data_IF_515060107063
#
_entry.id   IF_515060107063
#
_cell.length_a   1.000
_cell.length_b   1.000
_cell.length_c   1.000
_cell.angle_alpha   90.00
_cell.angle_beta   90.00
_cell.angle_gamma   90.00
#
_symmetry.space_group_name_H-M   'P 1'
#
loop_
_entity.id
_entity.type
_entity.pdbx_description
1 polymer ?
#
# COMPACT_ATOMS: atom_id res chain seq x y z
N UNK A 1 -3.64 -15.95 -35.67
CA UNK A 1 -2.16 -15.87 -35.43
C UNK A 1 -2.58 -14.87 -34.17
N UNK A 2 -2.64 -13.71 -34.57
CA UNK A 2 -2.82 -11.98 -33.76
C UNK A 2 -3.59 -12.57 -32.66
N UNK A 3 -4.75 -13.23 -32.46
CA UNK A 3 -5.34 -13.48 -30.51
C UNK A 3 -4.37 -14.56 -29.62
N UNK A 4 -3.03 -15.19 -30.12
CA UNK A 4 -2.30 -15.89 -29.77
C UNK A 4 -0.94 -14.72 -29.63
N UNK A 5 -0.55 -13.79 -30.23
CA UNK A 5 0.26 -12.98 -30.07
C UNK A 5 0.00 -12.00 -29.18
N UNK A 6 -1.53 -11.57 -29.15
CA UNK A 6 -2.13 -10.48 -28.35
C UNK A 6 -1.70 -11.34 -26.27
N UNK A 7 -2.20 -12.67 -26.68
CA UNK A 7 -2.76 -12.92 -24.77
C UNK A 7 -1.03 -13.37 -24.76
N UNK A 8 -0.04 -13.81 -25.83
CA UNK A 8 1.58 -14.10 -25.19
C UNK A 8 2.07 -12.93 -24.00
N UNK A 9 1.30 -11.23 -25.15
CA UNK A 9 1.70 -9.92 -24.79
C UNK A 9 1.02 -9.37 -23.20
N UNK A 10 -0.42 -10.00 -23.41
CA UNK A 10 -0.82 -10.05 -21.91
C UNK A 10 -0.23 -10.80 -20.61
N UNK A 11 -0.19 -11.72 -21.05
CA UNK A 11 1.00 -13.12 -19.97
C UNK A 11 2.04 -12.48 -19.73
N UNK A 12 2.60 -11.94 -20.94
CA UNK A 12 3.98 -11.51 -20.28
C UNK A 12 3.90 -9.92 -19.45
N UNK A 13 3.14 -8.99 -20.24
CA UNK A 13 3.02 -7.82 -19.10
C UNK A 13 2.24 -7.89 -17.63
N UNK A 14 1.62 -9.16 -17.39
CA UNK A 14 1.23 -9.21 -16.35
C UNK A 14 2.18 -9.93 -15.36
N UNK A 15 3.02 -11.21 -15.74
CA UNK A 15 4.00 -11.75 -14.89
C UNK A 15 5.25 -10.74 -14.78
N UNK A 16 5.38 -9.96 -15.61
CA UNK A 16 6.61 -8.86 -15.71
C UNK A 16 5.95 -7.90 -13.84
N UNK A 17 4.68 -7.25 -14.34
CA UNK A 17 4.22 -6.45 -12.98
C UNK A 17 3.74 -7.34 -11.61
N UNK A 18 4.20 -8.72 -11.84
CA UNK A 18 4.51 -9.76 -10.53
C UNK A 18 5.14 -9.66 -10.08
N UNK A 19 6.29 -9.80 -11.17
CA UNK A 19 7.82 -9.61 -10.86
C UNK A 19 8.43 -8.81 -9.70
N UNK A 20 7.81 -7.56 -10.58
CA UNK A 20 7.89 -5.95 -10.51
C UNK A 20 7.70 -5.91 -8.84
N UNK A 21 6.14 -6.54 -8.37
CA UNK A 21 5.80 -6.09 -7.34
C UNK A 21 6.46 -6.88 -5.79
N UNK A 22 6.79 -8.15 -6.38
CA UNK A 22 7.51 -8.96 -5.91
C UNK A 22 8.78 -8.78 -5.57
N UNK A 23 9.32 -7.81 -6.30
CA UNK A 23 10.93 -7.30 -5.91
C UNK A 23 10.90 -6.04 -5.00
N UNK A 24 9.91 -5.31 -5.31
CA UNK A 24 9.50 -4.06 -4.30
C UNK A 24 8.82 -4.51 -2.97
N UNK A 25 8.44 -5.78 -2.92
CA UNK A 25 7.82 -6.09 -1.83
C UNK A 25 9.19 -6.70 -0.83
N UNK A 26 10.03 -7.54 -1.65
CA UNK A 26 11.03 -8.07 -1.12
C UNK A 26 12.30 -7.21 -0.64
N UNK A 27 12.81 -5.67 -1.71
CA UNK A 27 13.25 -4.79 -1.13
C UNK A 27 12.73 -3.90 -0.14
N UNK A 28 11.88 -3.71 0.13
CA UNK A 28 11.17 -2.90 0.96
C UNK A 28 11.03 -3.80 2.33
N UNK A 29 10.98 -5.28 2.62
CA UNK A 29 10.51 -6.05 4.06
C UNK A 29 12.32 -6.21 4.26
N UNK A 30 13.31 -6.46 2.86
CA UNK A 30 14.81 -6.62 3.55
C UNK A 30 15.01 -5.37 4.40
N UNK A 31 14.89 -3.97 3.71
CA UNK A 31 15.42 -2.49 4.20
C UNK A 31 14.85 -2.67 5.37
N UNK A 32 13.65 -2.51 6.03
CA UNK A 32 12.73 -2.72 7.33
C UNK A 32 13.59 -3.78 8.51
N UNK A 33 13.94 -4.99 7.90
CA UNK A 33 14.32 -6.04 8.62
C UNK A 33 15.50 -5.57 8.91
N UNK A 34 16.63 -4.79 8.38
CA UNK A 34 17.75 -4.47 8.57
C UNK A 34 17.96 -3.14 9.83
N UNK A 35 16.98 -2.81 9.47
CA UNK A 35 16.22 -0.71 10.07
C UNK A 35 16.41 -1.22 11.46
N UNK A 36 16.58 -0.38 12.20
CA UNK A 36 16.51 -0.38 13.83
C UNK A 36 15.61 0.64 13.81
N UNK A 37 14.31 0.26 13.99
CA UNK A 37 13.13 1.13 14.53
C UNK A 37 12.44 1.14 15.80
N UNK A 38 12.48 1.99 16.32
CA UNK A 38 11.06 2.42 17.66
C UNK A 38 9.23 2.02 16.98
N UNK A 39 8.37 1.62 17.28
CA UNK A 39 7.88 1.72 16.82
C UNK A 39 6.50 2.12 18.12
N UNK A 40 6.08 3.36 17.49
CA UNK A 40 5.51 3.97 18.24
C UNK A 40 3.78 3.21 18.14
N UNK A 41 3.21 3.08 19.50
CA UNK A 41 2.55 2.32 19.64
C UNK A 41 0.90 2.65 18.93
N UNK A 42 1.04 3.59 18.86
CA UNK A 42 -0.20 4.75 18.63
C UNK A 42 -0.40 4.37 17.30
N UNK A 43 0.51 4.12 16.62
CA UNK A 43 0.85 3.69 14.93
C UNK A 43 0.59 2.62 14.57
N UNK A 44 1.12 1.67 15.60
CA UNK A 44 0.82 0.33 15.40
C UNK A 44 -0.85 0.03 15.96
N UNK A 45 -1.83 0.48 16.41
CA UNK A 45 -2.97 0.55 17.08
C UNK A 45 -3.61 0.76 15.66
N UNK A 46 -3.51 2.07 15.05
CA UNK A 46 -4.07 3.13 13.88
C UNK A 46 -4.14 1.78 12.89
N UNK A 47 -3.03 1.61 12.18
CA UNK A 47 -2.56 0.23 11.27
C UNK A 47 -3.28 -0.94 12.11
N UNK A 48 -3.64 -1.18 13.05
CA UNK A 48 -4.16 -2.30 13.09
C UNK A 48 -6.01 -2.58 12.67
N UNK A 49 -6.19 -1.17 13.18
CA UNK A 49 -8.01 -0.51 12.97
C UNK A 49 -7.73 -0.49 11.66
N UNK A 50 -6.79 -0.21 10.56
CA UNK A 50 -7.11 -0.34 9.32
C UNK A 50 -7.18 -1.73 9.05
N UNK A 51 -6.32 -2.60 9.36
CA UNK A 51 -6.23 -3.79 9.03
C UNK A 51 -8.19 -4.50 8.91
N UNK A 52 -8.43 -4.49 10.19
CA UNK A 52 -9.57 -5.21 11.06
C UNK A 52 -10.54 -4.50 10.28
N UNK A 53 -10.52 -3.02 9.56
CA UNK A 53 -11.58 -2.82 8.65
C UNK A 53 -11.71 -3.21 7.48
N UNK A 54 -10.53 -3.27 6.73
CA UNK A 54 -10.18 -3.60 5.48
C UNK A 54 -10.66 -5.13 5.69
N UNK A 55 -9.95 -6.00 6.35
CA UNK A 55 -11.03 -7.25 6.13
C UNK A 55 -12.64 -7.24 6.68
N UNK A 56 -13.11 -6.63 7.70
CA UNK A 56 -14.69 -6.09 7.58
C UNK A 56 -14.83 -6.12 6.27
N UNK A 57 -14.95 -5.23 5.62
CA UNK A 57 -15.44 -4.80 4.72
C UNK A 57 -14.76 -5.80 3.21
N UNK A 58 -14.17 -6.36 3.36
CA UNK A 58 -13.56 -7.71 2.43
C UNK A 58 -14.82 -8.76 2.47
N UNK A 59 -14.80 -9.46 3.62
CA UNK A 59 -15.99 -10.04 4.00
C UNK A 59 -17.13 -9.70 3.72
N UNK A 60 -17.48 -8.47 3.73
CA UNK A 60 -18.79 -8.40 3.84
C UNK A 60 -19.09 -8.24 2.10
N UNK A 61 -18.46 -7.69 1.26
CA UNK A 61 -18.19 -7.73 -0.04
C UNK A 61 -18.49 -9.23 -0.25
N UNK A 62 -17.86 -10.24 -0.18
CA UNK A 62 -17.77 -11.58 -0.12
C UNK A 62 -19.07 -12.62 0.47
N UNK A 63 -19.66 -11.56 1.30
CA UNK A 63 -20.96 -12.40 1.97
C UNK A 63 -20.43 -13.20 3.58
N UNK A 64 -19.33 -13.02 3.91
CA UNK A 64 -18.94 -14.07 4.70
C UNK A 64 -18.97 -13.55 6.41
N UNK A 65 -19.02 -13.90 7.24
CA UNK A 65 -19.07 -13.19 8.68
C UNK A 65 -17.71 -13.77 9.25
N UNK A 66 -17.15 -12.47 10.09
CA UNK A 66 -15.94 -13.06 10.71
C UNK A 66 -15.82 -14.03 11.12
N UNK A 67 -16.76 -14.55 12.12
CA UNK A 67 -16.06 -15.73 12.81
C UNK A 67 -16.51 -16.95 11.86
N UNK A 68 -17.11 -17.10 10.48
CA UNK A 68 -16.73 -18.26 9.90
C UNK A 68 -15.27 -17.80 9.17
N UNK A 69 -15.29 -16.44 8.86
CA UNK A 69 -13.40 -16.33 8.37
C UNK A 69 -12.23 -16.75 9.29
N UNK A 70 -12.55 -16.22 10.59
CA UNK A 70 -11.88 -17.16 11.56
C UNK A 70 -11.65 -18.49 11.79
N UNK A 71 -12.55 -19.21 11.98
CA UNK A 71 -12.90 -21.02 11.70
C UNK A 71 -12.32 -21.02 10.57
N UNK A 72 -12.17 -20.80 9.34
CA UNK A 72 -11.38 -21.12 8.23
C UNK A 72 -10.05 -20.46 8.22
N UNK A 73 -9.93 -19.74 8.80
CA UNK A 73 -8.26 -19.65 8.63
C UNK A 73 -7.63 -19.98 10.07
N UNK A 74 -8.54 -21.15 10.83
CA UNK A 74 -7.97 -21.94 11.95
C UNK A 74 -7.74 -21.02 13.35
N UNK A 75 -8.21 -19.72 13.46
CA UNK A 75 -8.45 -18.97 14.91
C UNK A 75 -9.64 -19.41 15.45
N UNK A 76 -9.41 -19.29 16.73
CA UNK A 76 -10.64 -19.68 17.86
C UNK A 76 -11.76 -18.33 17.78
N UNK A 77 -10.67 -16.95 17.89
CA UNK A 77 -11.57 -15.93 18.32
C UNK A 77 -10.59 -14.60 17.53
N UNK A 78 -11.66 -13.69 17.49
CA UNK A 78 -11.25 -12.73 17.09
C UNK A 78 -9.57 -12.09 17.48
N UNK A 79 -9.45 -12.26 18.61
CA UNK A 79 -8.38 -11.90 19.87
C UNK A 79 -6.94 -12.65 19.60
N UNK A 80 -7.18 -13.85 19.16
CA UNK A 80 -6.23 -14.75 18.40
C UNK A 80 -5.61 -14.68 17.58
N UNK A 81 -6.47 -14.66 16.10
CA UNK A 81 -5.98 -13.28 14.98
C UNK A 81 -5.56 -11.83 15.03
N UNK A 82 -6.09 -11.22 16.14
CA UNK A 82 -5.19 -9.59 16.36
C UNK A 82 -3.69 -10.41 16.65
N UNK A 83 -3.55 -11.31 17.93
CA UNK A 83 -2.40 -11.14 18.30
C UNK A 83 -1.61 -12.13 17.39
N UNK A 84 -1.98 -13.01 16.56
CA UNK A 84 -0.95 -13.62 16.20
C UNK A 84 -1.13 -13.62 14.36
N UNK A 85 -1.83 -12.38 13.76
CA UNK A 85 -1.74 -11.74 12.57
C UNK A 85 -1.72 -11.22 12.06
N UNK A 86 -2.97 -10.27 12.86
CA UNK A 86 -2.86 -8.56 12.45
C UNK A 86 -2.13 -7.65 12.87
N UNK A 87 -1.72 -8.15 14.27
CA UNK A 87 -0.83 -6.96 15.03
C UNK A 87 0.78 -7.49 14.37
N UNK A 88 1.71 -8.72 14.14
CA UNK A 88 2.53 -8.47 13.77
C UNK A 88 2.44 -8.38 12.41
N UNK A 89 1.35 -8.04 11.51
CA UNK A 89 1.29 -7.40 10.30
C UNK A 89 1.63 -5.78 10.46
N UNK A 90 0.24 -5.28 10.92
CA UNK A 90 0.03 -3.74 11.69
C UNK A 90 2.01 -4.13 11.72
N UNK A 91 3.17 -4.54 12.85
CA UNK A 91 3.91 -3.59 12.84
C UNK A 91 5.24 -3.64 11.81
N UNK A 92 4.95 -4.80 11.15
CA UNK A 92 5.73 -4.32 9.62
C UNK A 92 5.46 -3.86 8.99
N UNK A 93 4.02 -2.88 8.74
CA UNK A 93 4.06 -1.71 7.37
C UNK A 93 3.91 -0.76 8.47
N UNK A 94 3.68 -0.56 9.91
CA UNK A 94 4.14 0.52 10.27
C UNK A 94 5.80 0.98 10.10
N UNK A 95 6.63 0.11 10.73
CA UNK A 95 7.79 -0.25 10.39
C UNK A 95 8.75 0.34 8.75
N UNK A 96 7.75 -0.30 7.60
CA UNK A 96 8.21 -0.24 6.46
C UNK A 96 7.64 1.59 6.17
N UNK A 97 6.91 2.01 6.82
CA UNK A 97 6.44 3.08 6.40
C UNK A 97 7.58 4.03 7.16
N UNK A 98 7.87 3.82 8.07
CA UNK A 98 8.70 5.17 8.79
C UNK A 98 10.14 4.27 8.24
N UNK A 99 10.69 3.67 7.87
CA UNK A 99 11.86 3.95 7.44
C UNK A 99 12.12 4.35 5.93
N UNK A 100 10.86 4.30 4.86
CA UNK A 100 10.76 4.37 3.79
C UNK A 100 10.41 5.92 3.90
N UNK A 101 10.04 6.48 5.01
CA UNK A 101 9.43 8.16 5.38
C UNK A 101 11.14 8.35 5.37
N UNK A 102 11.54 8.09 6.13
CA UNK A 102 13.24 8.39 6.68
C UNK A 102 14.13 8.53 5.58
N UNK A 103 14.20 7.30 4.35
CA UNK A 103 15.05 7.15 3.29
C UNK A 103 14.55 7.90 1.96
N UNK A 104 13.25 8.61 2.41
CA UNK A 104 12.69 10.10 1.59
C UNK A 104 13.29 10.60 1.87
N UNK A 105 13.57 11.23 2.68
CA UNK A 105 14.38 12.70 3.40
C UNK A 105 15.95 12.54 2.73
N UNK A 106 16.61 11.14 2.95
CA UNK A 106 17.93 10.99 2.85
C UNK A 106 17.84 11.18 1.27
N UNK A 107 17.46 10.86 0.56
CA UNK A 107 16.98 10.69 -0.91
C UNK A 107 17.03 11.83 -1.77
N UNK A 108 16.16 13.07 -0.41
CA UNK A 108 15.69 14.43 -1.06
C UNK A 108 14.31 14.06 -1.94
N UNK A 109 13.94 12.88 -1.78
CA UNK A 109 12.47 12.57 -2.52
C UNK A 109 11.53 13.92 -2.51
N UNK A 110 10.89 14.51 -3.62
CA UNK A 110 9.93 15.40 -2.98
C UNK A 110 8.80 15.00 -4.13
N UNK A 111 7.41 15.72 -3.85
CA UNK A 111 6.83 15.47 -4.53
C UNK A 111 6.06 17.30 -5.27
N UNK A 112 6.42 17.47 -5.92
CA UNK A 112 6.03 19.03 -6.67
C UNK A 112 4.83 19.21 -6.52
N UNK A 113 4.18 20.32 -6.44
CA UNK A 113 2.64 20.86 -6.54
C UNK A 113 1.96 20.49 -7.92
N UNK A 114 3.28 20.53 -8.86
CA UNK A 114 2.71 20.34 -9.94
C UNK A 114 2.14 18.55 -10.27
N UNK A 115 2.77 18.17 -9.78
CA UNK A 115 2.62 16.79 -9.71
C UNK A 115 1.67 16.30 -8.64
N UNK A 116 1.40 16.70 -7.66
CA UNK A 116 0.28 16.74 -6.79
C UNK A 116 -0.91 17.39 -7.44
N UNK A 117 -1.09 18.51 -8.62
CA UNK A 117 -2.29 18.73 -9.27
C UNK A 117 -2.63 17.75 -10.48
N UNK A 118 -1.47 17.24 -10.86
CA UNK A 118 -1.91 16.20 -12.06
C UNK A 118 -2.42 14.93 -11.81
N UNK A 119 -1.87 14.37 -10.37
CA UNK A 119 -2.39 13.81 -9.37
C UNK A 119 -4.05 13.60 -9.56
N UNK A 120 -4.22 14.69 -8.57
CA UNK A 120 -5.36 15.17 -7.92
C UNK A 120 -6.33 15.14 -9.66
N UNK A 121 -6.06 16.31 -10.42
CA UNK A 121 -6.71 16.47 -11.65
C UNK A 121 -6.98 14.63 -12.69
N UNK A 122 -6.45 14.08 -12.51
CA UNK A 122 -6.39 12.82 -12.98
C UNK A 122 -7.64 11.78 -11.95
N UNK A 123 -7.36 11.58 -11.27
CA UNK A 123 -8.38 11.35 -10.19
C UNK A 123 -9.54 12.25 -10.23
N UNK A 124 -9.80 12.94 -10.40
CA UNK A 124 -11.51 14.05 -10.75
C UNK A 124 -11.54 13.25 -11.99
N UNK A 125 -11.07 13.14 -13.07
CA UNK A 125 -11.23 12.64 -13.98
C UNK A 125 -12.44 11.37 -14.11
N UNK A 126 -11.46 10.56 -13.09
CA UNK A 126 -12.14 8.99 -12.80
C UNK A 126 -13.30 9.30 -12.32
N UNK A 127 -13.21 9.71 -11.62
CA UNK A 127 -14.38 10.03 -10.65
C UNK A 127 -15.95 10.76 -10.92
N UNK A 128 -15.79 11.50 -12.25
CA UNK A 128 -16.75 11.88 -13.36
C UNK A 128 -17.32 13.22 -12.66
N UNK A 129 -18.22 12.54 -12.48
CA UNK A 129 -20.08 13.52 -12.18
C UNK A 129 -20.26 13.08 -10.60
N UNK A 130 -19.64 13.29 -9.34
CA UNK A 130 -19.90 12.71 -8.32
C UNK A 130 -18.91 13.72 -7.46
N UNK A 131 -20.00 14.80 -7.39
CA UNK A 131 -19.66 16.09 -6.74
C UNK A 131 -19.40 15.61 -5.19
N UNK A 132 -19.68 14.78 -4.51
CA UNK A 132 -19.17 14.66 -3.04
C UNK A 132 -17.86 14.36 -3.55
N UNK A 133 -17.42 13.33 -4.16
CA UNK A 133 -16.12 12.38 -4.41
C UNK A 133 -15.56 14.00 -5.12
N UNK A 134 -15.56 14.40 -5.53
CA UNK A 134 -14.60 15.74 -5.97
C UNK A 134 -14.91 16.77 -4.96
N UNK A 135 -15.44 17.14 -4.64
CA UNK A 135 -15.53 18.02 -3.01
C UNK A 135 -14.72 17.30 -2.37
N UNK A 136 -14.28 15.76 -1.81
CA UNK A 136 -13.25 15.67 -1.47
C UNK A 136 -11.56 15.99 -1.50
N UNK A 137 -11.30 16.33 -3.08
CA UNK A 137 -10.46 16.66 -3.43
C UNK A 137 -9.80 18.09 -3.23
N UNK A 138 -10.98 18.88 -2.48
CA UNK A 138 -10.54 20.01 -2.26
C UNK A 138 -10.11 20.62 -0.95
N UNK A 139 -9.93 19.40 -0.20
CA UNK A 139 -9.57 18.58 1.39
C UNK A 139 -7.85 18.97 1.16
N UNK A 140 -7.33 20.10 2.27
CA UNK A 140 -5.78 19.71 2.36
C UNK A 140 -5.26 18.48 2.94
N UNK A 141 -5.85 17.84 3.33
CA UNK A 141 -5.45 16.33 3.73
C UNK A 141 -5.52 15.71 3.22
N UNK A 142 -6.56 15.66 2.02
CA UNK A 142 -6.48 14.78 0.72
C UNK A 142 -4.95 14.54 0.15
N UNK A 143 -4.74 15.94 0.06
CA UNK A 143 -3.46 16.67 -1.10
C UNK A 143 -2.53 16.34 -0.63
N UNK A 144 -2.34 15.81 1.38
CA UNK A 144 -1.51 15.57 1.80
C UNK A 144 -1.14 14.32 1.49
N UNK A 145 -2.14 13.60 1.84
CA UNK A 145 -2.14 11.94 1.57
C UNK A 145 -1.85 11.79 0.30
N UNK A 146 -1.86 12.25 -1.15
CA UNK A 146 -1.71 12.15 -2.00
C UNK A 146 -0.03 12.08 -2.20
N UNK A 147 -0.11 13.28 -1.58
CA UNK A 147 1.78 13.87 -1.59
C UNK A 147 2.85 12.94 -1.12
N UNK A 148 2.26 12.51 0.35
CA UNK A 148 2.66 11.49 0.90
C UNK A 148 2.86 9.96 0.12
N UNK A 149 1.62 8.90 -0.53
CA UNK A 149 1.51 8.54 -1.06
C UNK A 149 2.70 8.89 -2.87
N UNK A 150 2.38 9.68 -3.13
CA UNK A 150 3.56 9.94 -4.24
C UNK A 150 4.85 9.86 -3.61
N UNK A 151 5.50 10.39 -2.80
CA UNK A 151 6.23 10.61 -2.09
C UNK A 151 7.69 8.90 -2.01
N UNK A 152 6.22 8.14 -1.04
CA UNK A 152 6.54 6.55 -1.13
C UNK A 152 6.78 6.02 -2.58
N UNK A 153 6.17 6.38 -3.27
CA UNK A 153 6.27 5.20 -4.50
C UNK A 153 7.74 5.61 -5.48
N UNK A 154 8.13 7.07 -5.43
CA UNK A 154 9.19 7.13 -5.63
C UNK A 154 10.21 6.99 -5.03
N UNK A 155 9.73 6.77 -4.47
CA UNK A 155 11.06 6.55 -3.07
C UNK A 155 11.29 4.66 -2.85
N UNK A 156 10.19 3.88 -3.35
CA UNK A 156 10.38 2.49 -4.10
C UNK A 156 11.22 2.42 -5.16
N UNK A 157 10.50 3.21 -6.48
CA UNK A 157 10.87 3.44 -7.50
C UNK A 157 12.52 3.59 -7.49
N UNK A 158 13.30 4.53 -6.96
CA UNK A 158 13.96 4.77 -6.48
C UNK A 158 15.15 3.51 -5.85
N UNK A 159 14.65 2.86 -5.11
CA UNK A 159 15.08 1.71 -4.07
C UNK A 159 15.58 0.66 -4.92
N UNK A 160 14.05 0.71 -5.80
CA UNK A 160 14.17 -0.46 -6.81
C UNK A 160 15.69 -0.07 -8.67
N UNK A 161 15.58 1.04 -8.34
CA UNK A 161 16.65 1.68 -9.37
C UNK A 161 18.22 0.93 -9.18
N UNK A 162 18.28 1.49 -7.59
CA UNK A 162 19.59 1.14 -7.17
C UNK A 162 19.97 -0.12 -6.67
N UNK A 163 18.64 -0.67 -6.69
CA UNK A 163 19.41 -2.75 -6.66
C UNK A 163 19.39 -3.07 -8.46
N UNK A 164 18.62 -2.37 -9.24
CA UNK A 164 18.86 -3.14 -10.88
C UNK A 164 20.07 -3.03 -11.16
N UNK A 165 20.79 -1.80 -10.71
CA UNK A 165 21.67 -1.28 -11.78
C UNK A 165 23.23 -1.62 -11.83
N UNK A 166 23.11 -3.05 -11.50
CA UNK A 166 24.29 -3.64 -11.96
C UNK A 166 24.15 -4.54 -12.28
#
# INVERSE_FOLDING_TARGET
KEVKADIKRELTMQKDREADEKFKDALVSELAEKSKVALPELLVEDQLRSIERDLTQNLMYSGLSLDSYLKTQGFKDKDEWTKKEARPAAEKRVKAGLVLAELSKELKIEASRDEIQKQIDFFKQQYGKDKKMLEQFDNPNVHRDIANRMITDKTVAKLMELNTAK
#
